data_IF_763200225043
#
_entry.id   IF_763200225043
#
_cell.length_a   1.000
_cell.length_b   1.000
_cell.length_c   1.000
_cell.angle_alpha   90.00
_cell.angle_beta   90.00
_cell.angle_gamma   90.00
#
_symmetry.space_group_name_H-M   'P 1'
#
loop_
_entity.id
_entity.type
_entity.pdbx_description
1 polymer ?
#
# COMPACT_ATOMS: atom_id res chain seq x y z
N UNK A 1 -9.84 -29.05 -16.43
CA UNK A 1 -9.77 -28.63 -18.26
C UNK A 1 -8.57 -26.71 -17.60
N UNK A 2 -7.50 -27.17 -17.17
CA UNK A 2 -6.06 -25.98 -16.72
C UNK A 2 -5.23 -26.90 -17.23
N UNK A 3 -4.80 -26.55 -18.32
CA UNK A 3 -3.40 -26.87 -19.13
C UNK A 3 -2.68 -26.63 -18.53
N UNK A 4 -1.18 -27.44 -17.33
CA UNK A 4 -0.25 -27.31 -17.26
C UNK A 4 0.47 -26.51 -18.19
N UNK A 5 0.54 -25.18 -17.68
CA UNK A 5 1.60 -24.39 -18.56
C UNK A 5 3.18 -24.60 -18.06
N UNK A 6 3.69 -24.61 -18.80
CA UNK A 6 5.37 -24.75 -19.17
C UNK A 6 5.68 -23.59 -18.25
N UNK A 7 6.81 -24.13 -16.97
CA UNK A 7 7.01 -22.96 -15.82
C UNK A 7 7.62 -21.77 -16.66
N UNK A 8 8.00 -22.36 -17.88
CA UNK A 8 8.19 -20.57 -18.81
C UNK A 8 7.49 -19.72 -18.99
N UNK A 9 6.60 -20.51 -19.46
CA UNK A 9 5.31 -19.48 -19.65
C UNK A 9 4.84 -19.14 -18.58
N UNK A 10 4.76 -19.77 -17.29
CA UNK A 10 4.37 -19.05 -15.97
C UNK A 10 5.17 -17.91 -15.72
N UNK A 11 6.49 -18.00 -16.06
CA UNK A 11 7.32 -17.01 -15.40
C UNK A 11 7.34 -16.10 -16.38
N UNK A 12 7.54 -16.10 -17.55
CA UNK A 12 7.07 -14.81 -18.54
C UNK A 12 6.03 -14.10 -18.54
N UNK A 13 4.84 -15.20 -18.19
CA UNK A 13 3.37 -13.62 -17.76
C UNK A 13 3.55 -13.22 -16.17
N UNK A 14 3.97 -13.89 -15.20
CA UNK A 14 4.01 -13.49 -13.98
C UNK A 14 5.64 -11.67 -13.87
N UNK A 15 6.37 -12.14 -15.13
CA UNK A 15 7.27 -10.68 -15.39
C UNK A 15 6.33 -9.49 -15.85
N UNK A 16 5.69 -10.33 -17.28
CA UNK A 16 4.83 -9.44 -17.43
C UNK A 16 4.22 -8.31 -16.73
N UNK A 17 3.17 -9.27 -15.93
CA UNK A 17 2.51 -8.56 -15.03
C UNK A 17 2.83 -7.84 -13.84
N UNK A 18 4.21 -8.50 -13.40
CA UNK A 18 4.66 -7.56 -11.99
C UNK A 18 5.20 -6.05 -13.00
N UNK A 19 5.90 -6.02 -14.26
CA UNK A 19 6.19 -5.04 -14.24
C UNK A 19 4.86 -3.94 -15.54
N UNK A 20 3.72 -4.56 -15.38
CA UNK A 20 2.63 -3.95 -15.93
C UNK A 20 2.02 -2.79 -15.30
N UNK A 21 0.97 -2.44 -15.85
CA UNK A 21 0.74 -0.84 -15.13
C UNK A 21 0.22 -0.86 -13.92
N UNK A 22 -0.16 -1.99 -12.81
CA UNK A 22 0.15 -1.76 -11.65
C UNK A 22 1.30 -1.31 -11.03
N UNK A 23 2.77 -1.46 -10.99
CA UNK A 23 3.76 -1.54 -11.01
C UNK A 23 4.47 0.44 -11.48
N UNK A 24 3.70 0.27 -12.34
CA UNK A 24 4.50 1.92 -13.01
C UNK A 24 3.26 2.83 -12.02
N UNK A 25 1.87 2.40 -11.85
CA UNK A 25 1.38 3.32 -11.25
C UNK A 25 1.46 3.45 -9.82
N UNK A 26 2.22 2.16 -9.01
CA UNK A 26 2.70 2.49 -7.92
C UNK A 26 3.97 3.02 -7.55
N UNK A 27 4.56 3.38 -8.52
CA UNK A 27 5.98 4.11 -8.64
C UNK A 27 5.48 5.78 -8.68
N UNK A 28 4.39 5.69 -9.66
CA UNK A 28 4.15 6.85 -9.88
C UNK A 28 3.13 7.90 -8.67
N UNK A 29 2.49 6.83 -7.77
CA UNK A 29 2.08 7.49 -6.61
C UNK A 29 3.09 7.67 -5.34
N UNK A 30 3.71 6.69 -5.25
CA UNK A 30 5.32 6.98 -4.22
C UNK A 30 5.97 8.48 -4.78
N UNK A 31 6.68 8.19 -6.35
CA UNK A 31 7.02 9.36 -5.96
C UNK A 31 6.10 10.92 -5.87
N UNK A 32 5.06 11.00 -5.89
CA UNK A 32 3.79 11.72 -5.12
C UNK A 32 3.97 12.01 -4.25
N UNK A 33 3.91 10.76 -3.44
CA UNK A 33 4.28 10.86 -1.93
C UNK A 33 5.65 11.20 -1.24
N UNK A 34 6.35 11.31 -2.47
CA UNK A 34 7.81 11.75 -1.71
C UNK A 34 7.56 13.11 -2.05
N UNK A 35 7.17 14.03 -3.31
CA UNK A 35 6.95 15.20 -3.11
C UNK A 35 6.31 16.21 -2.28
N UNK A 36 4.77 15.16 -1.59
CA UNK A 36 4.00 15.71 -0.94
C UNK A 36 4.79 16.45 0.61
N UNK A 37 5.75 15.15 0.58
CA UNK A 37 6.14 15.10 2.07
C UNK A 37 7.59 16.21 2.22
N UNK A 38 8.52 16.32 0.97
CA UNK A 38 8.63 17.68 0.39
C UNK A 38 8.38 19.11 0.46
N UNK A 39 6.97 19.15 0.09
CA UNK A 39 6.68 20.18 0.04
C UNK A 39 5.75 20.87 1.49
N UNK A 40 5.27 19.82 2.27
CA UNK A 40 4.50 19.80 3.75
C UNK A 40 5.89 19.93 4.48
N UNK A 41 7.32 20.35 4.39
CA UNK A 41 8.38 20.91 4.92
C UNK A 41 8.74 19.65 5.92
N UNK A 42 8.19 18.56 5.94
CA UNK A 42 8.26 17.15 6.51
C UNK A 42 9.84 16.49 6.30
N UNK A 43 10.09 16.24 7.53
CA UNK A 43 12.11 15.20 7.76
C UNK A 43 11.50 14.56 6.36
N UNK A 44 12.47 13.79 5.46
CA UNK A 44 12.50 12.73 4.41
C UNK A 44 12.93 11.67 5.84
N UNK A 45 13.19 11.29 6.72
CA UNK A 45 13.30 10.57 7.45
C UNK A 45 11.88 10.02 8.11
N UNK A 46 10.75 11.27 8.21
CA UNK A 46 9.80 10.67 8.72
C UNK A 46 8.96 10.27 7.55
N UNK A 47 9.12 10.38 5.88
CA UNK A 47 8.79 9.36 4.79
C UNK A 47 8.92 8.16 5.08
N UNK A 48 10.22 8.06 5.02
CA UNK A 48 10.97 6.43 5.22
C UNK A 48 9.93 6.02 6.11
N UNK A 49 10.40 6.57 7.65
CA UNK A 49 9.24 5.88 8.50
C UNK A 49 7.87 5.35 8.55
N UNK A 50 7.39 6.36 7.94
CA UNK A 50 5.64 6.16 7.40
C UNK A 50 5.60 5.09 6.55
N UNK A 51 6.80 4.92 5.74
CA UNK A 51 6.43 4.06 4.27
C UNK A 51 7.00 2.65 4.65
N UNK A 52 7.74 2.31 6.13
CA UNK A 52 8.19 1.00 6.43
C UNK A 52 7.12 0.45 7.76
N UNK A 53 6.51 1.59 8.36
CA UNK A 53 5.49 1.41 9.31
C UNK A 53 3.54 1.33 8.65
N UNK A 54 3.54 2.20 8.02
CA UNK A 54 2.42 2.14 7.56
C UNK A 54 1.81 1.20 6.29
N UNK A 55 3.42 1.32 5.52
CA UNK A 55 3.14 0.75 4.08
C UNK A 55 2.02 1.20 2.78
N UNK A 56 0.82 1.25 3.29
CA UNK A 56 -0.60 1.27 2.60
C UNK A 56 -0.48 3.33 2.00
N UNK A 57 -0.21 3.46 1.08
CA UNK A 57 -0.38 4.75 0.16
C UNK A 57 -1.21 5.50 1.12
N UNK A 58 -2.54 4.77 1.47
CA UNK A 58 -3.62 6.31 1.93
C UNK A 58 -3.62 6.22 3.19
N UNK A 59 -3.04 5.42 3.78
CA UNK A 59 -3.09 5.72 5.51
C UNK A 59 -1.57 6.83 5.34
N UNK A 60 -0.74 6.36 4.61
CA UNK A 60 0.63 7.38 4.64
C UNK A 60 0.30 8.59 4.19
N UNK A 61 -0.87 9.28 2.86
CA UNK A 61 -1.55 10.07 3.18
C UNK A 61 -2.18 11.14 4.02
N UNK A 62 -3.13 10.10 4.70
CA UNK A 62 -3.88 10.85 5.98
C UNK A 62 -3.04 11.53 6.69
N UNK A 63 -1.70 10.55 6.95
CA UNK A 63 -1.13 11.28 8.18
C UNK A 63 -0.77 12.17 7.89
N UNK A 64 0.35 12.35 6.59
CA UNK A 64 0.61 13.62 5.94
C UNK A 64 -0.57 15.03 6.14
N UNK A 65 -1.47 14.77 5.52
CA UNK A 65 -2.85 15.68 5.11
C UNK A 65 -3.28 15.88 6.86
N UNK A 66 -3.46 15.04 7.48
CA UNK A 66 -3.89 15.34 8.32
C UNK A 66 -3.45 15.95 9.92
N UNK A 67 -1.72 16.08 9.54
CA UNK A 67 -1.15 16.43 10.46
C UNK A 67 -0.64 17.96 9.93
N UNK A 68 -0.42 17.97 9.09
CA UNK A 68 -0.34 19.54 8.61
C UNK A 68 -2.02 20.04 8.38
N UNK A 69 -2.74 19.80 8.58
CA UNK A 69 -3.70 20.73 8.72
C UNK A 69 -4.30 20.60 10.33
N UNK A 70 -3.05 20.25 11.09
CA UNK A 70 -3.21 20.59 12.44
C UNK A 70 -3.83 19.93 13.40
N UNK A 71 -4.62 18.64 12.62
CA UNK A 71 -5.15 17.63 13.59
C UNK A 71 -4.59 17.44 14.82
N UNK A 72 -5.49 17.22 15.71
CA UNK A 72 -4.85 16.24 17.05
C UNK A 72 -4.99 14.84 16.81
N UNK A 73 -3.47 14.40 16.98
CA UNK A 73 -2.61 13.17 17.19
C UNK A 73 -3.84 11.84 16.90
N UNK A 74 -4.71 12.26 18.44
CA UNK A 74 -5.88 11.12 17.97
C UNK A 74 -6.33 11.53 16.73
N UNK A 75 -7.13 12.40 16.01
CA UNK A 75 -7.59 11.88 15.10
C UNK A 75 -6.52 11.48 13.57
N UNK A 76 -5.46 11.81 13.73
CA UNK A 76 -4.47 11.51 12.45
C UNK A 76 -4.51 9.67 12.40
N UNK A 77 -4.56 9.29 13.82
CA UNK A 77 -4.42 7.74 14.26
C UNK A 77 -5.31 7.45 13.82
N UNK A 78 -7.00 7.75 14.18
CA UNK A 78 -8.30 7.09 13.52
C UNK A 78 -8.46 7.35 12.56
N UNK A 79 -7.83 8.48 11.58
CA UNK A 79 -7.80 8.59 10.48
C UNK A 79 -6.98 7.40 10.07
N UNK A 80 -6.20 7.66 9.93
CA UNK A 80 -5.07 6.45 9.52
C UNK A 80 -5.43 4.98 9.78
N UNK A 81 -5.88 5.08 10.58
CA UNK A 81 -6.28 3.32 10.95
C UNK A 81 -7.45 3.23 9.93
N UNK A 82 -8.66 3.87 9.94
CA UNK A 82 -9.83 3.97 9.18
C UNK A 82 -9.20 3.49 7.53
N UNK A 83 -8.47 4.37 7.20
CA UNK A 83 -7.88 4.42 5.75
C UNK A 83 -7.30 2.78 5.58
N UNK A 84 -6.68 2.40 6.68
CA UNK A 84 -5.93 1.03 6.05
C UNK A 84 -7.52 0.17 6.71
N UNK A 85 -8.36 0.38 7.06
CA UNK A 85 -9.07 -0.73 7.36
C UNK A 85 -9.82 -1.22 5.92
N UNK A 86 -9.73 -0.74 5.28
CA UNK A 86 -9.68 -0.89 3.45
C UNK A 86 -8.99 -2.56 3.11
N UNK A 87 -8.28 -3.14 4.02
CA UNK A 87 -7.45 -3.81 3.91
C UNK A 87 -8.32 -5.29 4.79
N UNK A 88 -9.10 -4.94 5.64
CA UNK A 88 -10.14 -6.35 6.33
C UNK A 88 -10.54 -6.80 5.27
N UNK A 89 -11.79 -6.24 4.42
CA UNK A 89 -12.15 -7.19 3.07
C UNK A 89 -11.34 -8.15 3.18
N UNK A 90 -10.06 -8.30 2.78
CA UNK A 90 -8.86 -9.18 2.04
C UNK A 90 -8.44 -9.85 2.78
N UNK A 91 -8.79 -9.69 4.33
CA UNK A 91 -7.91 -10.30 5.53
C UNK A 91 -9.76 -11.74 5.28
N UNK A 92 -10.77 -10.93 5.37
CA UNK A 92 -11.98 -11.49 5.78
C UNK A 92 -12.10 -12.82 4.39
N UNK A 93 -11.50 -12.24 3.03
CA UNK A 93 -11.81 -13.23 1.76
C UNK A 93 -10.82 -14.38 1.81
N UNK A 94 -9.51 -14.71 3.11
CA UNK A 94 -8.65 -15.13 3.28
C UNK A 94 -8.75 -16.37 4.19
N UNK A 95 -9.62 -16.11 5.25
CA UNK A 95 -9.93 -16.69 6.37
C UNK A 95 -10.32 -18.48 5.41
N UNK A 96 -11.59 -18.30 4.58
CA UNK A 96 -11.73 -19.95 3.93
C UNK A 96 -10.87 -20.60 3.65
N UNK A 97 -9.51 -19.71 2.73
CA UNK A 97 -8.47 -21.01 2.13
C UNK A 97 -7.57 -21.18 3.41
N UNK A 98 -7.45 -20.61 4.61
CA UNK A 98 -6.64 -20.94 5.58
C UNK A 98 -7.20 -22.18 6.14
N UNK A 99 -8.61 -22.21 6.61
CA UNK A 99 -9.43 -23.36 7.04
C UNK A 99 -9.24 -24.73 6.15
N UNK A 100 -8.94 -24.56 4.93
CA UNK A 100 -8.92 -25.80 3.92
C UNK A 100 -7.38 -25.98 4.12
N UNK A 101 -6.25 -25.69 4.25
CA UNK A 101 -5.33 -25.45 4.74
C UNK A 101 -5.00 -26.96 6.04
N UNK A 102 -5.73 -27.04 7.08
CA UNK A 102 -5.57 -27.63 7.71
C UNK A 102 -6.48 -29.12 7.93
#
# INVERSE_FOLDING_TARGET
MIASASASAVNRLAWRDAIGFPSITLLASMTGFGSLVHESGLPFAMAIAVTVGIWGLPGQLALVEMHVAGLSVFFVILGVALANARFLPMVVAFMPLMNEAR
#
